data_IF_155310452056
#
_entry.id   IF_155310452056
#
_cell.length_a   1.000
_cell.length_b   1.000
_cell.length_c   1.000
_cell.angle_alpha   90.00
_cell.angle_beta   90.00
_cell.angle_gamma   90.00
#
_symmetry.space_group_name_H-M   'P 1'
#
loop_
_entity.id
_entity.type
_entity.pdbx_description
1 polymer ?
#
# COMPACT_ATOMS: atom_id res chain seq x y z
N UNK A 1 47.22 -3.44 85.03
CA UNK A 1 46.00 -4.12 83.99
C UNK A 1 45.42 -3.82 82.91
N UNK A 2 45.62 -2.79 82.19
CA UNK A 2 45.03 -1.74 81.45
C UNK A 2 45.80 -2.57 79.74
N UNK A 3 46.63 -2.59 79.46
CA UNK A 3 47.44 -3.33 78.32
C UNK A 3 46.45 -4.34 77.95
N UNK A 4 45.83 -5.65 78.68
CA UNK A 4 45.41 -6.63 78.71
C UNK A 4 43.96 -6.39 77.49
N UNK A 5 43.36 -5.15 77.59
CA UNK A 5 42.33 -4.85 77.11
C UNK A 5 42.00 -4.56 75.52
N UNK A 6 43.33 -3.92 75.48
CA UNK A 6 43.53 -3.54 73.60
C UNK A 6 43.86 -4.47 72.59
N UNK A 7 44.64 -5.81 73.20
CA UNK A 7 44.54 -6.52 71.94
C UNK A 7 43.51 -7.44 71.77
N UNK A 8 42.28 -7.20 72.43
CA UNK A 8 41.19 -8.41 72.41
C UNK A 8 40.36 -7.65 71.71
N UNK A 9 40.24 -6.14 71.92
CA UNK A 9 39.68 -5.09 70.24
C UNK A 9 39.96 -5.44 69.24
N UNK A 10 41.08 -5.91 68.72
CA UNK A 10 41.97 -5.47 67.44
C UNK A 10 41.83 -7.00 66.43
N UNK A 11 41.07 -8.23 67.62
CA UNK A 11 41.09 -9.42 67.01
C UNK A 11 39.72 -10.26 66.21
N UNK A 12 38.97 -9.03 66.89
CA UNK A 12 37.03 -9.04 66.30
C UNK A 12 36.93 -8.33 65.43
N UNK A 13 37.83 -7.61 64.65
CA UNK A 13 36.95 -6.29 63.93
C UNK A 13 37.98 -7.62 62.38
N UNK A 14 38.82 -8.33 62.68
CA UNK A 14 39.74 -8.42 61.44
C UNK A 14 39.03 -10.42 60.87
N UNK A 15 38.03 -10.75 61.86
CA UNK A 15 37.01 -11.99 61.70
C UNK A 15 35.41 -11.12 61.00
N UNK A 16 35.41 -10.06 61.39
CA UNK A 16 34.38 -9.47 60.57
C UNK A 16 34.72 -9.18 59.10
N UNK A 17 35.75 -9.35 58.54
CA UNK A 17 35.91 -8.52 57.37
C UNK A 17 35.75 -9.48 56.34
N UNK A 18 36.39 -10.92 56.70
CA UNK A 18 36.11 -12.16 55.93
C UNK A 18 35.15 -12.62 55.71
N UNK A 19 34.05 -12.47 56.63
CA UNK A 19 32.92 -13.45 56.56
C UNK A 19 31.49 -12.36 55.58
N UNK A 20 32.78 -11.47 55.30
CA UNK A 20 31.20 -10.32 54.65
C UNK A 20 32.01 -10.63 52.86
N UNK A 21 33.08 -10.70 52.60
CA UNK A 21 33.79 -11.12 51.34
C UNK A 21 32.89 -12.26 50.73
N UNK A 22 32.78 -13.57 51.31
CA UNK A 22 32.62 -14.83 50.85
C UNK A 22 31.19 -14.75 50.58
N UNK A 23 30.17 -14.02 51.49
CA UNK A 23 28.73 -13.85 51.24
C UNK A 23 28.57 -13.31 49.97
N UNK A 24 29.77 -12.24 48.77
CA UNK A 24 28.98 -11.36 48.01
C UNK A 24 29.44 -12.55 47.05
N UNK A 25 30.53 -13.04 47.18
CA UNK A 25 30.98 -14.09 46.28
C UNK A 25 29.81 -15.00 45.69
N UNK A 26 29.28 -15.79 46.78
CA UNK A 26 28.09 -16.95 46.64
C UNK A 26 26.75 -16.14 46.06
N UNK A 27 26.37 -15.18 45.85
CA UNK A 27 25.43 -14.33 45.48
C UNK A 27 25.62 -14.11 44.14
N UNK A 28 26.71 -13.61 43.59
CA UNK A 28 26.94 -13.07 42.16
C UNK A 28 27.27 -14.77 41.63
N UNK A 29 27.36 -15.42 42.08
CA UNK A 29 27.22 -16.95 41.11
C UNK A 29 26.36 -17.73 40.83
N UNK A 30 25.08 -17.19 42.11
CA UNK A 30 23.99 -17.63 41.74
C UNK A 30 23.08 -17.21 41.00
N UNK A 31 23.15 -15.99 40.74
CA UNK A 31 22.73 -14.68 39.85
C UNK A 31 23.08 -14.85 38.50
N UNK A 32 24.11 -15.45 37.98
CA UNK A 32 25.13 -15.68 36.78
C UNK A 32 24.51 -16.64 36.32
N UNK A 33 24.04 -17.79 37.33
CA UNK A 33 23.37 -18.94 36.51
C UNK A 33 22.03 -18.63 35.68
N UNK A 34 21.26 -18.28 36.94
CA UNK A 34 20.17 -17.93 36.49
C UNK A 34 19.62 -16.64 35.21
N UNK A 35 20.36 -16.12 34.98
CA UNK A 35 20.72 -14.97 33.93
C UNK A 35 20.62 -15.46 32.84
N UNK A 36 21.73 -17.08 32.76
CA UNK A 36 21.80 -18.01 31.62
C UNK A 36 21.24 -19.16 31.38
N UNK A 37 20.06 -19.52 32.45
CA UNK A 37 19.05 -20.42 31.97
C UNK A 37 17.95 -19.22 30.99
N UNK A 38 16.95 -18.26 31.76
CA UNK A 38 16.61 -17.63 30.92
C UNK A 38 16.46 -16.81 29.29
N UNK A 39 18.23 -16.54 29.12
CA UNK A 39 17.98 -16.97 27.96
C UNK A 39 18.30 -17.94 27.04
N UNK A 40 17.71 -19.52 27.14
CA UNK A 40 17.82 -20.41 26.26
C UNK A 40 16.49 -20.96 26.39
N UNK A 41 15.53 -20.35 27.64
CA UNK A 41 14.32 -20.96 27.27
C UNK A 41 13.56 -19.88 26.24
N UNK A 42 14.10 -18.59 25.71
CA UNK A 42 13.56 -17.72 24.73
C UNK A 42 13.92 -17.99 23.69
N UNK A 43 14.77 -18.99 23.48
CA UNK A 43 15.24 -19.06 21.96
C UNK A 43 14.76 -20.48 21.34
N UNK A 44 14.09 -21.28 21.94
CA UNK A 44 13.26 -22.39 21.76
C UNK A 44 11.53 -21.59 21.18
N UNK A 45 11.26 -20.61 22.12
CA UNK A 45 9.87 -20.20 21.93
C UNK A 45 9.58 -19.41 20.74
N UNK A 46 10.85 -18.79 19.68
CA UNK A 46 10.96 -17.82 18.34
C UNK A 46 11.12 -19.01 17.17
N UNK A 47 11.00 -20.51 17.26
CA UNK A 47 11.62 -21.63 15.78
C UNK A 47 9.37 -22.15 15.73
N UNK A 48 8.74 -22.00 15.94
CA UNK A 48 7.45 -21.96 15.20
C UNK A 48 6.52 -20.51 14.70
N UNK A 49 7.51 -19.96 14.17
CA UNK A 49 7.00 -19.32 12.72
C UNK A 49 6.46 -20.00 12.32
N UNK A 50 4.84 -20.44 12.40
CA UNK A 50 3.71 -20.58 11.87
C UNK A 50 3.57 -20.45 10.74
N UNK A 51 4.52 -20.92 9.23
CA UNK A 51 4.35 -20.73 7.94
C UNK A 51 3.18 -20.98 7.39
N UNK A 52 2.52 -19.93 7.53
CA UNK A 52 1.06 -19.66 6.79
C UNK A 52 0.79 -20.96 5.86
N UNK A 53 -0.17 -21.39 5.92
CA UNK A 53 -0.13 -22.19 5.10
C UNK A 53 -0.55 -21.51 3.45
N UNK A 54 0.76 -21.60 2.80
CA UNK A 54 1.22 -20.78 1.42
C UNK A 54 -0.32 -21.74 0.40
N UNK A 55 -1.39 -20.76 0.42
CA UNK A 55 -2.51 -21.35 -0.91
C UNK A 55 -1.75 -21.32 -1.90
N UNK A 56 -1.79 -22.97 -2.75
CA UNK A 56 -1.07 -23.00 -3.77
C UNK A 56 -1.52 -21.40 -4.83
N UNK A 57 -0.92 -21.28 -5.82
CA UNK A 57 -1.07 -20.34 -6.39
C UNK A 57 -2.26 -20.92 -7.76
N UNK A 58 -3.20 -20.75 -7.82
CA UNK A 58 -4.37 -21.37 -8.56
C UNK A 58 -4.76 -21.04 -9.81
N UNK A 59 -3.83 -20.57 -10.07
CA UNK A 59 -3.81 -20.21 -12.02
C UNK A 59 -2.63 -20.94 -12.59
N UNK A 60 -2.94 -21.13 -13.40
CA UNK A 60 -2.08 -22.26 -14.89
C UNK A 60 -0.95 -21.04 -15.47
N UNK A 61 -0.20 -21.20 -16.15
CA UNK A 61 0.88 -20.47 -17.33
C UNK A 61 0.03 -19.72 -18.53
N UNK A 62 -1.29 -20.21 -18.80
CA UNK A 62 -2.27 -19.88 -19.85
C UNK A 62 -3.09 -18.76 -19.50
N UNK A 63 -3.71 -18.75 -17.88
CA UNK A 63 -4.39 -17.46 -17.35
C UNK A 63 -3.30 -16.90 -17.13
N UNK A 64 -2.29 -16.88 -16.82
CA UNK A 64 -1.39 -15.58 -16.61
C UNK A 64 -1.16 -14.84 -17.75
N UNK A 65 -1.01 -15.61 -18.90
CA UNK A 65 -0.77 -15.12 -19.98
C UNK A 65 -2.11 -14.11 -20.06
N UNK A 66 -3.05 -14.69 -20.58
CA UNK A 66 -4.21 -13.61 -20.68
C UNK A 66 -4.81 -12.53 -19.44
N UNK A 67 -4.15 -12.29 -18.16
CA UNK A 67 -3.86 -11.78 -17.40
C UNK A 67 -2.97 -10.46 -17.72
N UNK A 68 -1.88 -11.22 -17.79
CA UNK A 68 -0.36 -10.51 -18.43
C UNK A 68 -0.86 -9.64 -19.78
N UNK A 69 -1.40 -9.96 -20.60
CA UNK A 69 -2.13 -8.98 -21.92
C UNK A 69 -3.09 -8.32 -21.59
N UNK A 70 -4.23 -8.49 -21.18
CA UNK A 70 -5.30 -7.49 -20.94
C UNK A 70 -4.41 -6.83 -19.64
N UNK A 71 -3.82 -6.52 -18.78
CA UNK A 71 -2.93 -5.74 -17.76
C UNK A 71 -2.23 -4.83 -18.57
N UNK A 72 -1.53 -5.40 -20.13
CA UNK A 72 -0.61 -4.66 -20.66
C UNK A 72 -1.51 -3.93 -21.84
N UNK A 73 -2.62 -4.05 -21.83
CA UNK A 73 -3.75 -3.16 -23.24
C UNK A 73 -4.10 -2.79 -22.63
N UNK A 74 -4.79 -2.64 -21.12
CA UNK A 74 -5.54 -1.50 -20.13
C UNK A 74 -4.50 -0.21 -20.02
N UNK A 75 -3.54 -0.77 -19.33
CA UNK A 75 -2.09 0.34 -19.15
C UNK A 75 -2.16 1.45 -20.64
N UNK A 76 -1.84 0.56 -21.30
CA UNK A 76 -1.80 1.67 -23.05
C UNK A 76 -3.12 2.36 -23.16
N UNK A 77 -4.23 1.82 -23.13
CA UNK A 77 -5.17 2.69 -23.15
C UNK A 77 -5.48 3.45 -22.47
N UNK A 78 -4.80 3.36 -20.40
CA UNK A 78 -5.21 3.83 -19.62
C UNK A 78 -3.82 5.36 -20.11
N UNK A 79 -2.62 4.96 -20.68
CA UNK A 79 -1.56 6.25 -21.07
C UNK A 79 -2.40 7.48 -22.02
N UNK A 80 -3.07 6.46 -23.33
CA UNK A 80 -3.55 7.03 -24.16
C UNK A 80 -4.50 8.08 -24.12
N UNK A 81 -5.20 7.44 -22.74
CA UNK A 81 -6.33 8.45 -22.58
C UNK A 81 -5.54 9.62 -21.72
N UNK A 82 -4.78 9.23 -20.89
CA UNK A 82 -4.24 10.54 -20.70
C UNK A 82 -3.73 11.77 -21.07
N UNK A 83 -2.87 10.79 -22.18
CA UNK A 83 -2.06 11.84 -23.60
C UNK A 83 -3.34 12.76 -24.05
N UNK A 84 -4.63 12.01 -24.42
CA UNK A 84 -5.51 12.85 -25.26
C UNK A 84 -6.17 13.92 -24.55
N UNK A 85 -6.11 13.80 -22.96
CA UNK A 85 -6.41 14.35 -21.95
C UNK A 85 -5.61 15.88 -22.01
N UNK A 86 -4.34 15.64 -22.42
CA UNK A 86 -3.37 16.48 -21.87
C UNK A 86 -3.50 17.44 -23.35
N UNK A 87 -3.67 17.10 -24.46
CA UNK A 87 -3.73 17.73 -25.92
C UNK A 87 -4.73 18.40 -25.83
N UNK A 88 -5.94 17.38 -25.09
CA UNK A 88 -7.52 18.80 -25.41
C UNK A 88 -6.89 20.13 -24.08
N UNK A 89 -6.34 20.28 -23.35
CA UNK A 89 -6.07 21.14 -21.97
C UNK A 89 -5.30 22.13 -22.64
N UNK A 90 -4.53 21.74 -23.75
CA UNK A 90 -3.38 22.44 -24.83
C UNK A 90 -4.14 23.22 -25.58
N UNK A 91 -5.36 22.32 -26.19
CA UNK A 91 -5.89 22.90 -27.38
C UNK A 91 -7.23 24.24 -26.66
N UNK A 92 -7.61 23.67 -25.70
CA UNK A 92 -8.62 24.76 -24.95
C UNK A 92 -7.91 25.88 -24.32
N UNK A 93 -6.69 25.58 -24.19
CA UNK A 93 -5.96 27.08 -23.89
C UNK A 93 -5.20 27.72 -25.28
N UNK A 94 -5.07 27.11 -26.19
CA UNK A 94 -4.78 27.72 -27.27
C UNK A 94 -6.05 28.79 -27.98
N UNK A 95 -7.26 27.96 -27.82
CA UNK A 95 -8.45 28.32 -28.10
C UNK A 95 -9.17 29.77 -27.28
N UNK A 96 -8.75 30.31 -25.99
CA UNK A 96 -9.29 30.85 -25.28
C UNK A 96 -7.93 31.72 -25.56
N UNK A 97 -6.91 31.80 -25.49
CA UNK A 97 -6.12 33.07 -26.01
C UNK A 97 -6.18 33.84 -27.19
N UNK A 98 -6.63 32.51 -28.95
CA UNK A 98 -6.40 33.14 -29.92
C UNK A 98 -7.99 33.31 -30.64
N UNK A 99 -9.22 33.35 -29.84
CA UNK A 99 -10.66 33.19 -30.32
C UNK A 99 -11.53 34.08 -29.44
N UNK A 100 -11.40 34.08 -27.89
CA UNK A 100 -12.26 33.97 -26.87
C UNK A 100 -13.59 33.56 -27.23
N UNK A 101 -13.98 32.05 -27.66
CA UNK A 101 -14.83 31.54 -27.87
C UNK A 101 -15.05 30.47 -26.40
N UNK A 102 -15.76 30.96 -25.58
CA UNK A 102 -15.97 30.51 -24.49
C UNK A 102 -17.01 28.84 -24.69
N UNK A 103 -17.74 29.27 -25.34
CA UNK A 103 -18.79 28.07 -25.66
C UNK A 103 -17.85 26.64 -26.09
N UNK A 104 -16.76 26.78 -26.94
CA UNK A 104 -15.27 25.53 -27.56
C UNK A 104 -14.93 25.03 -26.49
N UNK A 105 -14.52 26.10 -25.40
CA UNK A 105 -13.10 25.77 -24.56
C UNK A 105 -14.09 24.91 -23.65
N UNK A 106 -15.06 24.97 -23.09
CA UNK A 106 -15.74 24.21 -21.85
C UNK A 106 -15.66 22.92 -22.29
N UNK A 107 -16.57 22.49 -23.22
CA UNK A 107 -16.58 21.26 -24.11
C UNK A 107 -15.16 20.67 -23.74
N UNK A 108 -14.26 21.23 -24.39
CA UNK A 108 -13.12 20.57 -24.37
C UNK A 108 -12.02 20.32 -23.22
N UNK A 109 -12.16 21.17 -22.14
CA UNK A 109 -11.99 21.21 -21.34
C UNK A 109 -12.30 19.79 -20.17
N UNK A 110 -14.06 19.94 -20.27
CA UNK A 110 -14.88 18.83 -19.83
C UNK A 110 -13.80 17.35 -20.22
N UNK A 111 -14.06 17.23 -21.42
CA UNK A 111 -13.72 16.02 -21.73
C UNK A 111 -12.11 15.50 -21.70
N UNK A 112 -11.40 16.76 -22.09
CA UNK A 112 -9.86 16.57 -21.42
C UNK A 112 -10.00 15.80 -19.65
N UNK A 113 -10.84 16.67 -18.63
CA UNK A 113 -10.61 15.99 -17.40
C UNK A 113 -10.88 14.64 -17.35
N UNK A 114 -12.58 14.54 -18.24
CA UNK A 114 -13.10 13.19 -18.21
C UNK A 114 -12.51 11.87 -18.93
N UNK A 115 -11.30 12.07 -19.61
CA UNK A 115 -10.40 11.22 -20.10
C UNK A 115 -9.54 11.44 -19.52
N UNK A 116 -8.84 12.21 -18.92
CA UNK A 116 -7.70 12.12 -17.37
C UNK A 116 -7.95 10.78 -16.21
N UNK A 117 -9.04 10.95 -16.14
CA UNK A 117 -9.88 10.44 -14.93
C UNK A 117 -10.22 8.85 -15.25
N UNK A 118 -10.28 8.84 -16.60
CA UNK A 118 -10.72 7.74 -16.94
C UNK A 118 -9.07 6.47 -17.46
N UNK A 119 -8.25 7.72 -17.92
CA UNK A 119 -7.37 7.05 -18.03
C UNK A 119 -6.46 6.40 -16.91
N UNK A 120 -6.53 7.38 -15.38
CA UNK A 120 -6.01 6.89 -14.28
C UNK A 120 -6.79 5.66 -13.74
N UNK A 121 -8.18 5.38 -14.25
CA UNK A 121 -9.07 4.13 -13.56
C UNK A 121 -8.27 3.05 -14.08
N UNK A 122 -7.92 3.19 -15.69
CA UNK A 122 -7.22 1.91 -16.61
C UNK A 122 -6.00 1.57 -16.11
N UNK A 123 -5.26 2.83 -15.89
CA UNK A 123 -4.10 1.94 -14.80
C UNK A 123 -4.11 1.79 -13.90
N UNK A 124 -4.54 2.27 -13.21
CA UNK A 124 -4.68 1.28 -11.52
C UNK A 124 -5.40 -0.11 -11.55
N UNK A 125 -6.82 -0.51 -12.59
CA UNK A 125 -6.91 -1.64 -13.11
C UNK A 125 -5.36 -2.74 -13.90
N UNK A 126 -4.81 -1.93 -14.71
CA UNK A 126 -3.77 -2.67 -15.65
C UNK A 126 -2.82 -3.04 -14.49
N UNK A 127 -2.35 -1.83 -13.21
CA UNK A 127 -1.31 -2.72 -12.12
C UNK A 127 -2.16 -3.61 -11.32
N UNK A 128 -3.38 -3.86 -11.11
CA UNK A 128 -3.49 -4.97 -10.28
C UNK A 128 -4.02 -5.68 -11.01
N UNK A 129 -4.11 -5.93 -12.29
CA UNK A 129 -3.82 -7.47 -12.69
C UNK A 129 -2.51 -8.06 -12.96
N UNK A 130 -1.62 -6.76 -13.35
CA UNK A 130 0.18 -7.31 -13.23
C UNK A 130 0.20 -7.85 -12.10
N UNK A 131 -0.08 -7.56 -10.90
CA UNK A 131 0.35 -8.05 -9.54
C UNK A 131 -0.45 -9.56 -9.23
N UNK A 132 -1.78 -9.88 -10.11
CA UNK A 132 -2.30 -11.45 -9.88
C UNK A 132 -1.23 -12.39 -10.62
N UNK A 133 -0.44 -11.61 -11.49
CA UNK A 133 0.52 -12.15 -12.07
C UNK A 133 1.97 -12.82 -11.45
N UNK A 134 2.28 -11.49 -10.67
CA UNK A 134 3.92 -11.30 -10.17
C UNK A 134 3.47 -12.14 -8.44
N UNK A 135 2.56 -11.65 -7.62
CA UNK A 135 2.61 -12.61 -6.61
C UNK A 135 1.54 -13.59 -5.96
N UNK A 136 2.35 -14.78 -5.60
CA UNK A 136 1.73 -15.84 -5.51
C UNK A 136 0.77 -15.80 -4.11
N UNK A 137 -0.29 -16.28 -3.84
CA UNK A 137 -1.02 -16.56 -2.73
C UNK A 137 -2.08 -15.92 -1.89
N UNK A 138 -2.17 -14.47 -3.06
CA UNK A 138 -3.06 -13.28 -2.67
C UNK A 138 -3.71 -13.27 -3.82
N UNK A 139 -3.59 -14.04 -4.65
CA UNK A 139 -4.39 -13.81 -6.23
C UNK A 139 -5.86 -12.98 -6.40
N UNK A 140 -6.57 -13.94 -5.32
CA UNK A 140 -8.10 -13.49 -5.49
C UNK A 140 -8.15 -12.30 -4.92
N UNK A 141 -7.47 -12.28 -4.01
CA UNK A 141 -7.41 -10.64 -3.05
C UNK A 141 -7.29 -9.66 -4.67
N UNK A 142 -6.18 -9.76 -5.29
CA UNK A 142 -5.92 -9.02 -6.40
C UNK A 142 -6.72 -9.09 -7.72
N UNK A 143 -7.44 -10.34 -8.26
CA UNK A 143 -8.50 -10.14 -9.25
C UNK A 143 -9.85 -9.21 -8.45
N UNK A 144 -10.02 -9.53 -7.36
CA UNK A 144 -11.16 -9.32 -6.83
C UNK A 144 -11.17 -7.49 -6.60
N UNK A 145 -9.93 -7.15 -6.45
CA UNK A 145 -9.66 -5.80 -6.63
C UNK A 145 -9.72 -4.74 -7.70
N UNK A 146 -9.29 -5.79 -8.92
CA UNK A 146 -9.16 -5.62 -9.76
C UNK A 146 -10.64 -5.36 -10.69
N UNK A 147 -11.67 -6.51 -10.68
CA UNK A 147 -12.83 -6.61 -11.09
C UNK A 147 -13.57 -5.75 -10.60
N UNK A 148 -13.53 -4.99 -8.87
CA UNK A 148 -14.05 -3.64 -8.26
C UNK A 148 -13.75 -2.50 -8.50
N UNK A 149 -12.60 -2.21 -9.40
CA UNK A 149 -11.89 -1.39 -10.01
C UNK A 149 -12.41 -0.89 -11.44
N UNK A 150 -12.30 -2.19 -12.17
CA UNK A 150 -13.51 -2.29 -13.41
C UNK A 150 -14.65 -1.94 -13.86
N UNK A 151 -15.38 -2.27 -12.61
CA UNK A 151 -16.90 -2.05 -12.16
C UNK A 151 -16.81 -0.85 -12.14
N UNK A 152 -16.29 -0.08 -10.84
CA UNK A 152 -16.43 1.23 -10.79
C UNK A 152 -16.22 2.12 -12.49
N UNK A 153 -15.21 1.65 -13.52
CA UNK A 153 -15.27 2.30 -14.42
C UNK A 153 -16.15 2.54 -15.17
N UNK A 154 -16.62 0.90 -15.33
CA UNK A 154 -18.00 1.09 -16.32
C UNK A 154 -18.75 1.85 -15.79
N UNK A 155 -19.22 1.82 -14.39
CA UNK A 155 -20.72 2.39 -14.02
C UNK A 155 -20.03 3.80 -14.20
N UNK A 156 -19.14 5.00 -13.78
CA UNK A 156 -18.69 6.15 -14.32
C UNK A 156 -19.35 6.69 -15.76
N UNK A 157 -18.46 5.25 -16.60
CA UNK A 157 -18.49 5.33 -18.37
C UNK A 157 -20.16 4.97 -18.70
N UNK A 158 -21.14 4.65 -18.48
CA UNK A 158 -22.05 4.25 -18.17
C UNK A 158 -22.87 5.52 -17.77
N UNK A 159 -22.98 5.73 -16.53
CA UNK A 159 -23.56 7.27 -16.35
C UNK A 159 -22.58 8.34 -17.71
N UNK A 160 -21.71 8.94 -17.60
CA UNK A 160 -21.24 10.07 -18.21
C UNK A 160 -21.84 9.94 -20.02
N UNK A 161 -21.79 8.36 -20.32
CA UNK A 161 -22.39 7.98 -21.87
C UNK A 161 -23.91 8.20 -21.86
N UNK A 162 -24.56 8.08 -20.82
CA UNK A 162 -26.35 8.63 -20.85
C UNK A 162 -26.39 9.63 -20.64
N UNK A 163 -25.51 10.48 -18.97
CA UNK A 163 -25.80 11.86 -19.55
C UNK A 163 -25.34 12.63 -20.78
N UNK A 164 -24.26 12.25 -21.39
CA UNK A 164 -24.28 12.64 -22.41
C UNK A 164 -24.91 12.98 -23.56
N UNK A 165 -25.40 11.67 -23.49
CA UNK A 165 -26.59 11.66 -24.75
C UNK A 165 -28.01 12.51 -24.56
N UNK A 166 -28.17 12.72 -23.57
CA UNK A 166 -29.52 13.48 -23.03
C UNK A 166 -28.91 15.01 -22.87
N UNK A 167 -28.15 15.22 -22.82
CA UNK A 167 -27.12 16.33 -22.77
C UNK A 167 -27.10 16.97 -24.28
N UNK A 168 -26.35 16.02 -25.43
CA UNK A 168 -26.99 16.38 -26.60
C UNK A 168 -27.99 16.44 -27.81
N UNK A 169 -28.62 15.46 -27.23
CA UNK A 169 -30.53 15.64 -27.49
C UNK A 169 -31.21 16.96 -26.91
N UNK A 170 -31.19 17.45 -25.80
CA UNK A 170 -31.79 18.37 -25.30
C UNK A 170 -31.16 19.87 -26.29
N UNK A 171 -29.58 19.78 -26.03
CA UNK A 171 -29.18 20.72 -27.19
C UNK A 171 -30.02 21.00 -28.72
N UNK A 172 -29.89 19.38 -28.92
CA UNK A 172 -30.06 19.87 -30.57
C UNK A 172 -31.72 20.09 -30.74
N UNK A 173 -32.58 20.05 -29.90
CA UNK A 173 -33.91 20.06 -30.21
C UNK A 173 -34.07 21.40 -29.39
N UNK A 174 -33.44 22.15 -28.52
CA UNK A 174 -33.11 23.54 -28.75
C UNK A 174 -32.77 24.36 -29.66
N UNK A 175 -31.62 24.22 -30.18
CA UNK A 175 -31.12 24.71 -31.71
C UNK A 175 -32.69 24.78 -32.50
N UNK A 176 -33.17 23.70 -32.72
CA UNK A 176 -34.30 23.56 -33.65
C UNK A 176 -35.53 24.49 -33.39
N UNK A 177 -36.13 24.09 -31.88
CA UNK A 177 -37.12 25.51 -31.47
C UNK A 177 -36.77 26.95 -32.09
N UNK A 178 -35.41 26.87 -31.52
CA UNK A 178 -35.62 28.67 -31.89
C UNK A 178 -34.67 28.95 -32.85
N UNK A 179 -34.69 28.38 -34.34
CA UNK A 179 -34.05 28.60 -35.60
C UNK A 179 -35.42 28.45 -36.16
N UNK A 180 -36.45 27.85 -36.13
CA UNK A 180 -37.32 27.35 -36.99
C UNK A 180 -38.74 28.29 -37.20
#
# INVERSE_FOLDING_TARGET
MEEKNKEQEEVQDEVKSDSAEEQSAEQVEEQTEQDAQDAQDESEEQKEEESAPTTPYEFGNEQNMIFEEFAMRLGFVGKLAIFTGIVGFIHSSISLYYQNILNGVASFLLMGVLCMYIGVCHLKASRSFLNIVTTEGDDISFAMKAVNNLRLYYRAFYGITVAGIIATAAYTAYVIINHL
#
